data_IF_733184980114
#
_entry.id   IF_733184980114
#
_cell.length_a   1.000
_cell.length_b   1.000
_cell.length_c   1.000
_cell.angle_alpha   90.00
_cell.angle_beta   90.00
_cell.angle_gamma   90.00
#
_symmetry.space_group_name_H-M   'P 1'
#
loop_
_entity.id
_entity.type
_entity.pdbx_description
1 polymer ?
#
# COMPACT_ATOMS: atom_id res chain seq x y z
N UNK A 1 -24.37 -1.76 -7.31
CA UNK A 1 -22.97 -1.58 -7.09
C UNK A 1 -22.60 -0.84 -5.89
N UNK A 2 -21.56 -1.76 -5.09
CA UNK A 2 -20.36 -0.89 -3.68
C UNK A 2 -19.48 -0.37 -4.19
N UNK A 3 -20.02 1.08 -4.10
CA UNK A 3 -18.91 2.14 -4.16
C UNK A 3 -17.86 2.18 -3.27
N UNK A 4 -17.03 1.01 -3.11
CA UNK A 4 -15.62 1.03 -2.16
C UNK A 4 -14.79 2.17 -2.29
N UNK A 5 -15.05 3.11 -1.28
CA UNK A 5 -14.07 4.04 -0.89
C UNK A 5 -13.17 3.87 0.04
N UNK A 6 -11.81 4.93 -0.56
CA UNK A 6 -10.27 4.76 0.23
C UNK A 6 -10.87 5.21 1.55
N UNK A 7 -10.67 4.69 2.80
CA UNK A 7 -10.35 4.69 4.25
C UNK A 7 -10.13 6.57 4.51
N UNK A 8 -10.86 7.45 5.15
CA UNK A 8 -11.19 8.67 5.32
C UNK A 8 -10.79 8.91 6.95
N UNK A 9 -10.43 8.24 7.76
CA UNK A 9 -10.74 8.32 9.18
C UNK A 9 -9.82 9.49 9.58
N UNK A 10 -8.35 9.66 8.49
CA UNK A 10 -7.09 10.29 9.07
C UNK A 10 -7.27 11.59 7.51
N UNK A 11 -8.34 11.83 7.03
CA UNK A 11 -8.01 13.09 6.17
C UNK A 11 -7.97 14.40 6.96
N UNK A 12 -8.21 14.36 8.38
CA UNK A 12 -7.62 15.69 9.02
C UNK A 12 -7.04 16.04 9.64
N UNK A 13 -6.34 14.99 9.22
CA UNK A 13 -4.77 14.38 9.77
C UNK A 13 -3.37 15.20 8.67
N UNK A 14 -4.01 14.54 7.20
CA UNK A 14 -3.40 13.89 6.00
C UNK A 14 -4.03 13.54 5.34
N UNK A 15 -3.71 15.09 3.57
CA UNK A 15 -4.38 14.57 2.60
C UNK A 15 -3.22 14.47 1.67
N UNK A 16 -2.85 13.22 0.92
CA UNK A 16 -1.96 13.19 0.06
C UNK A 16 -1.41 14.20 -1.00
N UNK A 17 -2.78 15.12 -1.62
CA UNK A 17 -3.28 16.00 -2.63
C UNK A 17 -2.56 17.24 -1.84
N UNK A 18 -2.46 17.60 -0.88
CA UNK A 18 -1.98 18.82 -0.15
C UNK A 18 -0.38 18.55 0.59
N UNK A 19 -0.07 17.85 0.58
CA UNK A 19 1.80 17.66 0.86
C UNK A 19 2.41 17.32 -0.50
N UNK A 20 3.20 18.57 -0.19
CA UNK A 20 4.38 19.52 -1.61
C UNK A 20 5.24 17.80 -1.83
N UNK A 21 5.49 16.73 -0.92
CA UNK A 21 6.23 15.69 -0.85
C UNK A 21 5.48 14.71 -0.98
N UNK A 22 4.30 14.19 -1.20
CA UNK A 22 3.15 13.24 -2.17
C UNK A 22 3.78 13.35 -3.70
N UNK A 23 3.63 11.68 -4.14
CA UNK A 23 3.10 11.82 -5.44
C UNK A 23 2.19 12.56 -6.12
N UNK A 24 1.08 12.18 -5.40
CA UNK A 24 -0.03 13.44 -5.49
C UNK A 24 -0.62 14.11 -4.80
N UNK A 25 0.59 15.36 -5.17
CA UNK A 25 0.61 16.87 -5.09
C UNK A 25 -0.41 17.32 -5.60
N UNK A 26 -1.35 18.38 -5.58
CA UNK A 26 -1.89 19.07 -6.08
C UNK A 26 -2.83 18.40 -6.94
N UNK A 27 -3.76 17.04 -6.46
CA UNK A 27 -4.49 16.23 -7.78
C UNK A 27 -5.78 16.56 -7.17
N UNK A 28 -6.85 17.01 -8.01
CA UNK A 28 -7.85 17.21 -7.65
C UNK A 28 -8.76 16.26 -7.84
N UNK A 29 -9.55 15.67 -6.88
CA UNK A 29 -10.56 14.03 -6.62
C UNK A 29 -11.97 14.85 -7.27
N UNK A 30 -12.61 14.48 -8.03
CA UNK A 30 -13.95 14.83 -8.65
C UNK A 30 -14.90 14.02 -7.40
N UNK A 31 -16.02 14.35 -6.76
CA UNK A 31 -17.13 13.72 -6.17
C UNK A 31 -17.99 13.01 -7.15
N UNK A 32 -18.03 13.30 -8.22
CA UNK A 32 -19.44 12.75 -9.12
C UNK A 32 -18.94 12.58 -10.25
N UNK A 33 -17.30 12.33 -11.01
CA UNK A 33 -17.12 12.06 -12.34
C UNK A 33 -16.28 10.45 -11.86
N UNK A 34 -16.69 9.26 -12.37
CA UNK A 34 -15.78 8.38 -12.89
C UNK A 34 -14.72 7.92 -13.89
N UNK A 35 -13.70 8.18 -13.81
CA UNK A 35 -12.97 8.01 -14.62
C UNK A 35 -12.21 6.34 -15.27
N UNK A 36 -12.05 5.73 -14.28
CA UNK A 36 -11.42 4.52 -14.42
C UNK A 36 -12.74 3.72 -13.85
N UNK A 37 -12.33 2.44 -14.34
CA UNK A 37 -12.62 0.93 -14.27
C UNK A 37 -12.13 -0.16 -14.05
N UNK A 38 -12.33 -1.33 -13.81
CA UNK A 38 -12.03 -1.90 -13.46
C UNK A 38 -12.77 -3.58 -14.10
N UNK A 39 -12.84 -4.35 -15.01
CA UNK A 39 -13.51 -5.52 -15.70
C UNK A 39 -14.78 -4.83 -15.61
N UNK A 40 -15.23 -3.25 -16.20
CA UNK A 40 -16.52 -2.58 -16.14
C UNK A 40 -17.36 -2.18 -14.82
N UNK A 41 -16.18 -2.15 -13.84
CA UNK A 41 -16.82 -1.62 -12.56
C UNK A 41 -16.07 -0.06 -12.34
N UNK A 42 -16.99 0.71 -12.08
CA UNK A 42 -16.59 2.13 -11.89
C UNK A 42 -15.60 2.13 -10.99
N UNK A 43 -14.26 2.52 -10.60
CA UNK A 43 -13.42 2.87 -9.58
C UNK A 43 -14.25 4.31 -8.82
N UNK A 44 -14.28 4.34 -7.51
CA UNK A 44 -14.31 5.67 -6.97
C UNK A 44 -13.13 6.64 -6.87
N UNK A 45 -13.64 8.09 -7.46
CA UNK A 45 -12.94 8.95 -7.67
C UNK A 45 -11.97 9.11 -6.97
N UNK A 46 -12.25 8.80 -5.82
CA UNK A 46 -11.12 9.00 -4.29
C UNK A 46 -9.61 8.36 -4.83
N UNK A 47 -10.01 6.92 -5.24
CA UNK A 47 -8.61 6.54 -5.44
C UNK A 47 -7.48 7.21 -6.59
N UNK A 48 -6.36 6.69 -6.69
CA UNK A 48 -5.65 7.23 -7.18
C UNK A 48 -4.95 6.02 -8.07
N UNK A 49 -4.79 6.51 -9.56
CA UNK A 49 -4.27 6.00 -10.54
C UNK A 49 -3.04 6.04 -10.16
N UNK A 50 -2.15 5.05 -10.50
CA UNK A 50 -0.94 4.71 -10.30
C UNK A 50 -0.17 4.62 -11.62
N UNK A 51 -1.17 4.16 -13.18
CA UNK A 51 -0.79 4.02 -14.18
C UNK A 51 -0.90 1.94 -14.23
N UNK A 52 -1.27 1.43 -13.27
CA UNK A 52 -1.73 0.48 -13.30
C UNK A 52 -3.17 -0.36 -13.97
N UNK A 53 -3.63 -0.62 -14.88
CA UNK A 53 -4.99 -1.07 -15.16
C UNK A 53 -5.63 -1.48 -14.55
N UNK A 54 -5.31 -2.46 -13.16
CA UNK A 54 -5.65 -3.55 -12.51
C UNK A 54 -5.75 -2.97 -10.69
N UNK A 55 -4.40 -1.69 -10.67
CA UNK A 55 -3.91 -1.71 -9.08
C UNK A 55 -4.46 0.23 -8.91
N UNK A 56 -5.64 0.30 -8.22
CA UNK A 56 -5.38 1.23 -7.07
C UNK A 56 -4.78 1.48 -5.88
N UNK A 57 -4.28 2.84 -5.62
CA UNK A 57 -3.80 3.40 -4.12
C UNK A 57 -4.54 3.94 -3.52
N UNK A 58 -4.19 4.47 -2.30
CA UNK A 58 -4.54 5.84 -1.28
C UNK A 58 -3.57 5.91 -0.72
N UNK A 59 -2.89 6.72 -0.37
CA UNK A 59 -1.92 7.23 0.56
C UNK A 59 -2.98 7.53 1.70
N UNK A 60 -2.81 6.96 2.68
CA UNK A 60 -3.74 7.18 3.88
C UNK A 60 -3.15 8.69 5.04
N UNK A 61 -1.63 8.30 4.84
CA UNK A 61 -0.96 8.60 6.04
C UNK A 61 0.49 8.79 5.87
N UNK A 62 1.24 9.81 6.07
CA UNK A 62 2.78 9.89 6.03
C UNK A 62 3.26 10.67 7.08
N UNK A 63 4.48 10.36 7.64
CA UNK A 63 4.71 10.98 8.73
C UNK A 63 6.34 11.14 8.48
N UNK A 64 6.76 11.92 8.03
CA UNK A 64 8.36 12.24 7.57
C UNK A 64 9.45 12.05 8.84
N UNK A 65 8.65 12.46 9.88
CA UNK A 65 9.87 12.43 11.25
C UNK A 65 9.88 11.25 11.47
N UNK A 66 8.85 10.36 11.54
CA UNK A 66 8.98 8.75 12.32
C UNK A 66 9.32 8.34 10.98
N UNK A 67 9.32 8.37 9.81
CA UNK A 67 9.54 8.05 8.37
C UNK A 67 8.80 6.55 7.95
N UNK A 68 7.43 7.02 8.40
CA UNK A 68 6.65 6.12 7.29
C UNK A 68 5.43 6.37 6.49
N UNK A 69 4.83 5.85 6.24
CA UNK A 69 3.26 5.80 5.40
C UNK A 69 2.68 5.08 5.27
N UNK A 70 1.18 5.03 5.06
CA UNK A 70 0.41 4.11 5.38
C UNK A 70 -0.84 4.17 3.96
N UNK A 71 -0.70 3.01 2.92
CA UNK A 71 -1.31 3.41 1.51
C UNK A 71 -2.08 2.09 2.17
N UNK A 72 -3.62 2.34 1.41
CA UNK A 72 -4.27 1.26 1.02
C UNK A 72 -4.69 1.38 -0.60
N UNK A 73 -4.61 -0.38 -0.85
CA UNK A 73 -4.96 -0.33 -2.35
C UNK A 73 -6.50 -1.02 -2.42
N UNK A 74 -6.30 -0.98 -3.70
CA UNK A 74 -7.82 -1.47 -3.85
C UNK A 74 -7.32 -2.25 -5.80
N UNK A 75 -8.19 -3.13 -5.85
CA UNK A 75 -7.89 -3.83 -7.45
C UNK A 75 -7.54 -5.35 -6.98
N UNK A 76 -6.90 -5.39 -8.65
CA UNK A 76 -6.39 -6.84 -8.59
C UNK A 76 -4.58 -6.52 -8.72
N UNK A 77 -4.10 -7.27 -7.67
CA UNK A 77 -2.38 -7.15 -8.31
C UNK A 77 -2.25 -8.16 -9.10
N UNK A 78 -1.46 -7.69 -10.36
CA UNK A 78 -0.97 -8.49 -11.48
C UNK A 78 -0.04 -8.79 -11.84
N UNK A 79 1.00 -8.84 -11.48
CA UNK A 79 2.80 -8.62 -11.59
C UNK A 79 2.70 -9.56 -13.30
N UNK A 80 2.22 -10.45 -13.62
CA UNK A 80 2.12 -11.09 -14.46
C UNK A 80 2.23 -10.41 -15.79
N UNK A 81 1.00 -10.07 -15.68
CA UNK A 81 -0.03 -9.04 -16.97
C UNK A 81 0.35 -7.81 -16.53
N UNK A 82 0.31 -7.02 -16.03
CA UNK A 82 0.54 -5.26 -15.50
C UNK A 82 1.68 -5.22 -15.29
N UNK A 83 2.65 -6.28 -14.53
CA UNK A 83 3.72 -5.83 -13.51
C UNK A 83 3.43 -4.62 -12.49
N UNK A 84 2.22 -4.43 -11.81
CA UNK A 84 1.53 -3.65 -10.75
C UNK A 84 2.21 -3.53 -9.81
N UNK A 85 3.00 -4.43 -9.37
CA UNK A 85 4.59 -3.56 -8.31
C UNK A 85 5.37 -2.77 -8.91
N UNK A 86 5.47 -2.97 -10.27
CA UNK A 86 6.27 -1.86 -10.78
C UNK A 86 5.79 -0.69 -11.08
N UNK A 87 4.61 -0.26 -11.22
CA UNK A 87 3.53 0.78 -11.19
C UNK A 87 3.64 1.36 -9.76
N UNK A 88 3.29 0.67 -9.06
CA UNK A 88 3.18 0.74 -7.17
C UNK A 88 4.71 1.49 -6.79
N UNK A 89 6.14 1.20 -7.50
CA UNK A 89 6.88 1.31 -7.12
C UNK A 89 7.26 2.92 -7.94
N UNK A 90 7.63 2.65 -9.00
CA UNK A 90 7.58 3.79 -9.74
C UNK A 90 6.87 5.15 -9.32
N UNK A 91 5.51 5.12 -9.53
CA UNK A 91 4.72 6.02 -9.05
C UNK A 91 4.87 6.58 -7.65
N UNK A 92 4.87 5.87 -6.75
CA UNK A 92 4.56 6.34 -5.13
C UNK A 92 5.41 6.09 -4.64
N UNK A 93 6.33 5.03 -4.57
CA UNK A 93 7.21 3.94 -3.25
C UNK A 93 8.58 5.22 -3.59
N UNK A 94 9.25 5.47 -5.07
CA UNK A 94 10.38 5.82 -4.98
C UNK A 94 10.26 7.35 -4.65
N UNK A 95 9.05 7.94 -4.67
CA UNK A 95 8.94 9.56 -4.71
C UNK A 95 9.11 9.16 -3.02
N UNK A 96 8.59 8.54 -2.14
CA UNK A 96 8.66 8.42 -1.09
C UNK A 96 9.36 8.27 -0.14
N UNK A 97 10.48 7.22 -0.51
CA UNK A 97 11.90 7.17 -0.67
C UNK A 97 12.73 8.47 -0.64
N UNK A 98 12.71 8.70 -1.60
CA UNK A 98 13.88 10.04 -1.82
C UNK A 98 12.90 10.63 -0.90
N UNK A 99 11.79 11.05 -0.30
CA UNK A 99 11.35 12.20 0.66
C UNK A 99 11.94 11.80 2.02
N UNK A 100 12.20 10.50 2.47
CA UNK A 100 12.73 9.93 3.35
C UNK A 100 12.26 8.89 4.08
N UNK A 101 11.23 8.47 3.49
CA UNK A 101 10.39 7.43 3.82
C UNK A 101 11.08 5.53 4.14
N UNK A 102 10.60 5.42 5.13
CA UNK A 102 11.80 3.69 5.09
C UNK A 102 10.58 2.81 5.87
N UNK A 103 9.69 3.50 6.37
CA UNK A 103 8.77 2.00 6.68
C UNK A 103 7.54 2.02 5.78
N UNK A 104 7.11 0.74 5.47
CA UNK A 104 6.00 1.53 3.92
C UNK A 104 4.86 0.18 5.23
N UNK A 105 3.64 0.48 5.10
CA UNK A 105 2.42 -0.33 5.80
C UNK A 105 1.48 -0.63 4.66
N UNK A 106 0.97 -1.14 4.12
CA UNK A 106 0.15 -2.03 3.07
C UNK A 106 -1.00 -2.38 3.72
N UNK A 107 -2.19 -1.69 3.19
CA UNK A 107 -3.37 -2.41 3.52
C UNK A 107 -3.95 -2.83 2.21
N UNK A 108 -4.73 -4.47 2.52
CA UNK A 108 -4.90 -4.73 1.04
C UNK A 108 -6.08 -5.35 1.74
N UNK A 109 -7.25 -4.85 2.02
CA UNK A 109 -8.85 -5.66 2.48
C UNK A 109 -9.53 -5.23 1.13
N UNK A 110 -9.23 -4.54 0.04
CA UNK A 110 -9.44 -4.20 -0.63
C UNK A 110 -9.19 -5.00 -2.55
N UNK A 111 -8.13 -5.69 -1.98
CA UNK A 111 -7.05 -6.53 -2.95
C UNK A 111 -8.26 -7.63 -3.17
N UNK A 112 -8.53 -7.89 -4.30
CA UNK A 112 -9.50 -8.67 -4.50
C UNK A 112 -9.06 -10.28 -4.90
N UNK A 113 -7.26 -9.91 -5.90
CA UNK A 113 -7.13 -11.07 -6.64
C UNK A 113 -4.90 -10.56 -6.24
N UNK A 114 -4.88 -11.94 -6.81
CA UNK A 114 -2.44 -11.70 -6.82
C UNK A 114 -2.52 -12.69 -7.81
N UNK A 115 -1.55 -11.59 -9.27
CA UNK A 115 -1.07 -13.07 -9.76
C UNK A 115 0.56 -12.59 -10.14
N UNK A 116 1.56 -13.77 -9.29
CA UNK A 116 2.62 -13.18 -9.46
C UNK A 116 3.61 -13.65 -10.29
N UNK A 117 4.46 -13.08 -10.74
CA UNK A 117 5.98 -12.94 -11.63
C UNK A 117 6.93 -13.90 -10.97
N UNK A 118 7.79 -14.81 -11.33
CA UNK A 118 9.36 -15.07 -11.01
C UNK A 118 10.70 -14.11 -11.34
N UNK A 119 10.16 -13.45 -12.30
CA UNK A 119 11.38 -12.41 -13.42
C UNK A 119 10.64 -10.97 -12.23
N UNK A 120 10.45 -10.76 -11.48
CA UNK A 120 10.04 -9.63 -11.03
C UNK A 120 10.79 -9.31 -9.92
N UNK A 121 11.94 -8.32 -10.33
CA UNK A 121 13.21 -7.88 -9.42
C UNK A 121 12.46 -6.70 -8.36
N UNK A 122 11.25 -6.31 -9.01
CA UNK A 122 11.14 -4.89 -8.27
C UNK A 122 10.36 -4.68 -6.60
N UNK A 123 9.88 -6.25 -6.20
CA UNK A 123 10.22 -6.40 -4.32
C UNK A 123 11.75 -6.14 -3.82
N UNK A 124 12.80 -6.80 -4.37
CA UNK A 124 14.36 -6.55 -3.92
C UNK A 124 14.39 -5.54 -4.07
N UNK A 125 14.60 -4.92 -5.07
CA UNK A 125 14.76 -3.08 -5.52
C UNK A 125 14.04 -2.60 -3.95
N UNK A 126 12.51 -2.37 -4.22
CA UNK A 126 11.71 -1.89 -2.81
C UNK A 126 12.79 -1.93 -1.24
N UNK A 127 12.81 -3.21 -1.32
CA UNK A 127 13.34 -3.68 0.06
C UNK A 127 14.60 -3.03 0.32
N UNK A 128 15.80 -2.84 -0.68
CA UNK A 128 17.04 -2.37 -0.88
C UNK A 128 17.19 -0.97 -0.45
N UNK A 129 16.07 -0.53 -0.97
CA UNK A 129 15.74 1.19 -1.28
C UNK A 129 15.12 1.74 0.18
N UNK A 130 14.74 0.40 1.26
CA UNK A 130 14.16 1.19 2.15
C UNK A 130 15.19 0.50 3.45
N UNK A 131 16.56 0.80 3.04
CA UNK A 131 17.78 0.79 4.33
C UNK A 131 17.22 0.35 5.85
N UNK A 132 17.80 -0.08 6.44
CA UNK A 132 17.35 0.40 7.89
C UNK A 132 15.52 0.19 8.05
N UNK A 133 14.86 0.27 7.29
CA UNK A 133 13.74 0.06 7.25
C UNK A 133 12.57 -0.94 7.09
N UNK A 134 11.48 -1.00 6.76
CA UNK A 134 10.79 -2.83 6.54
C UNK A 134 9.47 -2.21 6.08
N UNK A 135 8.95 -3.07 4.91
CA UNK A 135 7.36 -3.12 4.32
C UNK A 135 6.62 -4.22 4.87
N UNK A 136 5.68 -3.46 5.64
CA UNK A 136 4.75 -4.54 5.76
C UNK A 136 3.32 -4.43 5.30
N UNK A 137 2.69 -5.61 5.15
CA UNK A 137 1.11 -5.67 4.62
C UNK A 137 0.25 -6.57 5.84
N UNK A 138 -0.92 -5.68 5.68
CA UNK A 138 -1.96 -6.22 6.81
C UNK A 138 -3.60 -6.35 6.08
N UNK A 139 -4.35 -7.07 6.46
CA UNK A 139 -5.37 -7.54 6.06
C UNK A 139 -5.59 -7.56 4.32
N UNK A 140 -4.77 -8.52 3.80
CA UNK A 140 -4.63 -9.33 2.86
C UNK A 140 -5.52 -10.83 3.23
N UNK A 141 -6.30 -11.21 2.27
CA UNK A 141 -7.29 -12.17 1.66
C UNK A 141 -5.71 -13.63 1.72
N UNK A 142 -6.21 -14.42 2.89
CA UNK A 142 -5.20 -15.74 2.89
C UNK A 142 -4.64 -16.16 2.04
N UNK A 143 -5.39 -16.14 0.44
CA UNK A 143 -5.27 -16.33 -0.12
C UNK A 143 -3.97 -15.85 -1.44
N UNK A 144 -4.00 -14.50 -0.88
CA UNK A 144 -3.05 -13.88 -1.48
C UNK A 144 -1.91 -14.13 -0.85
N UNK A 145 -1.52 -13.74 0.27
CA UNK A 145 -0.80 -14.44 1.26
C UNK A 145 0.41 -16.19 0.74
N UNK A 146 -0.90 -16.75 0.90
CA UNK A 146 -0.11 -17.81 0.47
C UNK A 146 0.86 -18.06 -1.21
N UNK A 147 -0.25 -17.01 -2.21
CA UNK A 147 0.40 -16.71 -3.46
C UNK A 147 1.82 -16.11 -3.07
N UNK A 148 1.81 -15.10 -2.34
CA UNK A 148 2.76 -14.15 -1.79
C UNK A 148 4.08 -15.24 -1.38
N UNK A 149 3.69 -16.21 -0.45
CA UNK A 149 5.21 -17.06 -0.08
C UNK A 149 5.71 -18.14 -0.92
N UNK A 150 4.37 -18.53 -2.36
CA UNK A 150 4.88 -19.43 -3.50
C UNK A 150 5.89 -18.42 -4.35
N UNK A 151 5.86 -17.04 -4.82
CA UNK A 151 7.01 -16.34 -5.43
C UNK A 151 7.73 -15.56 -4.30
N UNK A 152 7.88 -16.47 -3.22
CA UNK A 152 8.94 -15.60 -2.06
C UNK A 152 9.16 -14.31 -2.02
N UNK A 153 7.93 -13.41 -1.66
CA UNK A 153 7.64 -12.06 -1.76
C UNK A 153 7.88 -11.65 -0.05
N UNK A 154 7.85 -13.15 0.68
CA UNK A 154 8.11 -13.12 1.98
C UNK A 154 9.67 -12.97 2.56
N UNK A 155 10.72 -12.64 1.34
CA UNK A 155 11.79 -12.55 1.99
C UNK A 155 11.62 -10.78 2.37
N UNK A 156 11.01 -9.98 1.12
CA UNK A 156 10.74 -8.97 0.92
C UNK A 156 9.78 -7.93 2.25
N UNK A 157 8.74 -8.61 1.96
CA UNK A 157 7.48 -7.85 2.65
C UNK A 157 7.24 -8.75 4.21
N UNK A 158 7.13 -8.10 4.75
CA UNK A 158 6.68 -8.76 6.39
C UNK A 158 5.03 -8.62 6.22
N UNK A 159 4.01 -9.96 6.07
CA UNK A 159 2.93 -10.39 6.39
C UNK A 159 2.10 -11.10 7.31
N UNK A 160 0.92 -11.54 7.16
CA UNK A 160 0.63 -12.79 8.15
C UNK A 160 0.40 -12.36 9.38
N UNK A 161 -0.26 -13.50 10.24
CA UNK A 161 0.01 -13.63 11.70
C UNK A 161 -0.62 -12.34 12.60
N UNK A 162 0.29 -11.92 13.25
CA UNK A 162 0.09 -10.54 14.64
C UNK A 162 -0.08 -9.63 13.90
N UNK A 163 0.57 -9.43 12.38
CA UNK A 163 -0.01 -8.22 11.85
C UNK A 163 -1.44 -7.69 11.10
N UNK A 164 -2.36 -8.75 11.48
CA UNK A 164 -3.85 -8.52 10.94
C UNK A 164 -4.24 -7.87 12.60
N UNK A 165 -4.16 -6.39 11.94
CA UNK A 165 -4.11 -5.58 12.97
C UNK A 165 -5.69 -5.38 13.38
N UNK A 166 -6.68 -5.62 14.20
CA UNK A 166 -7.96 -5.78 14.34
C UNK A 166 -8.27 -4.18 14.51
N UNK A 167 -9.67 -3.70 13.90
CA UNK A 167 -10.04 -2.03 13.70
C UNK A 167 -9.52 -1.11 13.70
N UNK A 168 -8.25 -1.35 12.86
CA UNK A 168 -7.47 -0.36 12.28
C UNK A 168 -7.90 1.02 11.78
N UNK A 169 -8.90 1.11 11.39
CA UNK A 169 -9.57 2.16 10.99
C UNK A 169 -10.02 3.02 12.05
N UNK A 170 -10.06 2.31 13.34
CA UNK A 170 -10.53 3.20 14.67
C UNK A 170 -9.10 3.69 15.54
N UNK A 171 -8.04 2.96 14.97
CA UNK A 171 -6.40 3.41 15.84
C UNK A 171 -5.89 4.90 15.39
N UNK A 172 -5.21 5.86 15.92
CA UNK A 172 -4.28 6.80 14.99
C UNK A 172 -3.54 5.88 14.24
N UNK A 173 -2.64 6.45 13.22
CA UNK A 173 -1.75 6.34 12.49
C UNK A 173 -0.59 5.85 13.29
N UNK A 174 -0.09 6.50 14.52
CA UNK A 174 1.24 6.28 14.80
C UNK A 174 0.91 4.82 15.70
N UNK A 175 -0.17 5.00 16.56
CA UNK A 175 -0.36 3.34 16.89
C UNK A 175 -0.15 2.13 16.08
N UNK A 176 -0.79 2.35 14.90
CA UNK A 176 -0.24 1.04 14.10
C UNK A 176 1.06 0.85 13.59
N UNK A 177 1.99 1.97 13.51
CA UNK A 177 3.23 2.00 13.42
C UNK A 177 4.07 1.59 14.46
N UNK A 178 3.57 2.09 15.52
CA UNK A 178 4.16 1.40 16.88
C UNK A 178 4.11 -0.06 17.30
N UNK A 179 2.56 -0.85 16.29
CA UNK A 179 2.24 -1.79 17.14
C UNK A 179 2.92 -3.09 16.11
N UNK A 180 3.31 -2.20 15.06
CA UNK A 180 3.87 -2.97 13.33
C UNK A 180 5.12 -3.34 13.51
N UNK A 181 6.05 -1.97 14.38
CA UNK A 181 7.50 -2.14 14.71
C UNK A 181 7.89 -2.50 15.57
N UNK A 182 7.08 -2.53 16.44
CA UNK A 182 7.09 -3.51 17.71
C UNK A 182 6.92 -5.24 17.61
N UNK A 183 6.04 -5.45 17.00
CA UNK A 183 6.00 -6.93 16.36
C UNK A 183 7.24 -7.39 15.36
N UNK A 184 7.60 -6.76 14.69
CA UNK A 184 8.77 -7.09 13.78
C UNK A 184 9.48 -7.16 14.23
N UNK A 185 10.16 -6.15 14.99
CA UNK A 185 11.84 -5.90 15.98
C UNK A 185 11.55 -7.58 17.27
N UNK A 186 10.46 -8.05 17.07
CA UNK A 186 10.27 -9.49 18.20
C UNK A 186 10.31 -10.61 17.33
N UNK A 187 10.20 -10.35 15.98
CA UNK A 187 10.32 -11.29 14.87
C UNK A 187 11.77 -11.75 14.67
N UNK A 188 12.78 -10.81 14.67
CA UNK A 188 14.23 -10.33 14.28
C UNK A 188 14.56 -10.99 16.03
N UNK A 189 14.37 -10.84 16.45
CA UNK A 189 15.09 -11.25 18.10
C UNK A 189 14.17 -11.93 19.40
N UNK A 190 14.46 -13.08 18.84
CA UNK A 190 13.31 -13.93 19.10
C UNK A 190 13.79 -14.12 20.78
#
# INVERSE_FOLDING_TARGET
MQNIEPSFQWESLYVAARDKKSPFFGRHYSQTTYENDIYGYYIHPLWDDIGSETLFCKILYTDYSAKYTIIELLGEWNDTLHNDVMHLKRTVVDHLVDAGIKHFILVGENVLNFHGSFEDDYYAEWFEDVEDGWIAAMHFAPFVEEEWAKYKIDYYLNFGGNLQIPNWRTLKPEMIFFMIDKLLKRRLNP
#
